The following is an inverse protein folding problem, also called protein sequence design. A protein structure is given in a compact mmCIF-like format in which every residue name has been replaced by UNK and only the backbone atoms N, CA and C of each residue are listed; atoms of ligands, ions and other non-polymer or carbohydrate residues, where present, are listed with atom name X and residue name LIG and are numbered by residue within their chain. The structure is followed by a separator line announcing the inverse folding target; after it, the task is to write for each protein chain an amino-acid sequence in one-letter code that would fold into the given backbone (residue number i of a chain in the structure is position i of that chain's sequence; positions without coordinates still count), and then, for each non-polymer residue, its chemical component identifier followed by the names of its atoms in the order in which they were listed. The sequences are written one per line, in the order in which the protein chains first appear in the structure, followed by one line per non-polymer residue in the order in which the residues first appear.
data_IF_042174367508
#
_entry.id   IF_042174367508
#
_cell.length_a   1.000
_cell.length_b   1.000
_cell.length_c   1.000
_cell.angle_alpha   90.00
_cell.angle_beta   90.00
_cell.angle_gamma   90.00
#
_symmetry.space_group_name_H-M   'P 1'
#
loop_
_entity.id
_entity.type
_entity.pdbx_description
1 polymer ?
#
# COMPACT_ATOMS: atom_id res chain seq x y z
N UNK A 1 -13.87 1.01 32.94
CA UNK A 1 -12.59 2.00 32.43
C UNK A 1 -11.36 0.80 32.52
N UNK A 2 -11.57 0.11 30.56
CA UNK A 2 -10.50 -0.66 31.25
C UNK A 2 -8.96 -0.20 29.97
N UNK A 3 -7.95 0.56 30.93
CA UNK A 3 -7.16 1.02 30.01
C UNK A 3 -6.37 -0.34 29.68
N UNK A 4 -6.36 -0.70 28.18
CA UNK A 4 -5.96 -1.86 26.99
C UNK A 4 -4.32 -0.68 27.27
N UNK A 5 -3.44 -1.98 28.16
CA UNK A 5 -1.86 -2.13 28.01
C UNK A 5 -1.46 -1.87 26.44
N UNK A 6 -1.01 -0.92 25.67
CA UNK A 6 -0.91 -1.42 24.26
C UNK A 6 1.04 -2.17 24.82
N UNK A 7 0.60 -3.52 24.39
CA UNK A 7 2.14 -4.63 24.14
C UNK A 7 2.13 -4.15 22.88
N UNK A 8 3.54 -3.56 22.33
CA UNK A 8 4.32 -4.00 21.66
C UNK A 8 4.89 -4.88 21.41
N UNK A 9 4.54 -5.79 20.58
CA UNK A 9 4.86 -7.14 20.69
C UNK A 9 6.28 -7.11 20.75
N UNK A 10 6.99 -8.08 21.42
CA UNK A 10 8.89 -8.00 22.14
C UNK A 10 9.26 -8.27 20.53
N UNK A 11 8.96 -8.99 19.93
CA UNK A 11 9.56 -9.36 18.36
C UNK A 11 9.75 -7.92 17.81
N UNK A 12 8.79 -7.13 17.74
CA UNK A 12 9.21 -5.19 17.01
C UNK A 12 10.17 -4.67 17.43
N UNK A 13 10.74 -5.02 19.01
CA UNK A 13 11.47 -4.29 19.47
C UNK A 13 12.75 -4.37 18.41
N UNK A 14 13.41 -5.97 18.58
CA UNK A 14 14.58 -5.48 17.40
C UNK A 14 14.33 -4.59 16.36
N UNK A 15 13.23 -4.12 15.65
CA UNK A 15 13.14 -3.47 14.41
C UNK A 15 13.75 -1.96 14.58
N UNK A 16 13.66 -1.74 15.77
CA UNK A 16 13.80 -0.08 16.30
C UNK A 16 15.66 0.49 16.14
N UNK A 17 16.42 -0.56 16.32
CA UNK A 17 17.55 -0.33 16.54
C UNK A 17 18.23 0.24 14.95
N UNK A 18 17.76 -1.24 14.21
CA UNK A 18 17.82 -0.68 12.55
C UNK A 18 17.10 -0.24 11.72
N UNK A 19 15.95 0.68 12.25
CA UNK A 19 15.13 1.68 11.75
C UNK A 19 16.39 3.40 11.75
N UNK A 20 16.92 3.12 13.13
CA UNK A 20 17.46 4.28 13.88
C UNK A 20 18.95 4.32 12.63
N UNK A 21 19.41 3.11 12.29
CA UNK A 21 20.70 3.54 11.38
C UNK A 21 20.35 3.60 10.39
N UNK A 22 19.29 2.90 9.67
CA UNK A 22 18.68 3.59 7.78
C UNK A 22 18.81 4.99 8.33
N UNK A 23 17.68 5.83 8.95
CA UNK A 23 17.82 6.71 9.52
C UNK A 23 19.26 7.90 8.93
N UNK A 24 19.86 7.70 10.05
CA UNK A 24 21.30 7.62 9.81
C UNK A 24 22.05 7.70 9.05
N UNK A 25 21.68 6.69 8.29
CA UNK A 25 22.79 6.61 6.95
C UNK A 25 21.81 7.65 5.69
N UNK A 26 20.68 7.24 6.15
CA UNK A 26 19.70 8.09 5.07
C UNK A 26 20.23 10.10 5.39
N UNK A 27 20.42 10.45 6.17
CA UNK A 27 20.65 11.71 6.25
C UNK A 27 22.11 12.39 5.19
N UNK A 28 22.71 11.05 5.26
CA UNK A 28 24.14 11.68 4.37
C UNK A 28 23.49 11.80 2.67
N UNK A 29 22.51 10.68 2.86
CA UNK A 29 22.40 10.40 0.84
C UNK A 29 21.42 11.70 0.29
N UNK A 30 20.45 12.27 1.64
CA UNK A 30 20.01 13.76 1.58
C UNK A 30 20.46 15.11 1.56
N UNK A 31 21.85 14.89 2.10
CA UNK A 31 22.83 16.04 2.45
C UNK A 31 23.70 15.73 0.37
N UNK A 32 23.89 14.63 0.55
CA UNK A 32 24.52 14.29 -0.90
C UNK A 32 24.32 13.46 -1.94
N UNK A 33 22.88 13.81 -2.69
CA UNK A 33 22.10 13.30 -2.96
C UNK A 33 22.85 12.43 -4.33
N UNK A 34 23.95 13.08 -4.28
CA UNK A 34 24.91 12.67 -5.96
C UNK A 34 26.21 11.46 -5.40
N UNK A 35 26.86 11.68 -3.81
CA UNK A 35 27.11 10.66 -3.26
C UNK A 35 27.12 9.23 -3.56
N UNK A 36 27.51 8.43 -4.69
CA UNK A 36 28.22 7.07 -4.46
C UNK A 36 28.22 6.46 -3.04
N UNK A 37 28.65 7.31 -2.90
CA UNK A 37 29.68 6.35 -1.08
C UNK A 37 28.71 6.33 -0.50
N UNK A 38 27.68 7.52 0.16
CA UNK A 38 27.01 7.70 0.90
C UNK A 38 25.57 6.86 0.74
N UNK A 39 25.27 6.57 -0.93
CA UNK A 39 24.08 5.82 -1.03
C UNK A 39 24.24 4.57 -1.00
N UNK A 40 25.26 3.92 -1.09
CA UNK A 40 25.74 2.53 -1.02
C UNK A 40 26.19 2.09 0.72
N UNK A 41 26.47 2.88 1.35
CA UNK A 41 26.51 3.19 2.80
C UNK A 41 25.05 2.67 3.47
N UNK A 42 24.32 3.53 3.01
CA UNK A 42 22.76 3.26 2.92
C UNK A 42 22.03 1.45 3.24
N UNK A 43 22.66 0.99 2.55
CA UNK A 43 22.14 -0.12 1.44
C UNK A 43 22.07 -1.50 2.90
N UNK A 44 23.19 -1.20 3.41
CA UNK A 44 23.71 -2.27 4.63
C UNK A 44 22.40 -2.31 5.81
N UNK A 45 22.80 -0.70 6.46
CA UNK A 45 21.85 -0.74 7.20
C UNK A 45 19.95 -1.32 6.57
N UNK A 46 19.94 -0.72 5.27
CA UNK A 46 18.69 -0.84 5.10
C UNK A 46 18.22 -2.76 4.86
N UNK A 47 19.57 -3.17 4.79
CA UNK A 47 19.16 -5.28 4.57
C UNK A 47 19.01 -5.70 5.96
N UNK A 48 19.56 -4.86 6.97
CA UNK A 48 19.27 -5.44 8.49
C UNK A 48 18.15 -5.22 8.87
N UNK A 49 17.70 -3.92 8.49
CA UNK A 49 16.16 -3.09 8.88
C UNK A 49 15.05 -4.60 8.06
N UNK A 50 15.42 -5.32 6.47
CA UNK A 50 14.73 -6.27 6.77
C UNK A 50 14.55 -6.98 6.76
N UNK A 51 15.77 -7.94 7.21
CA UNK A 51 15.51 -9.43 7.66
C UNK A 51 15.19 -9.02 9.08
N UNK A 52 15.59 -8.30 9.92
CA UNK A 52 14.78 -8.02 11.49
C UNK A 52 13.26 -7.43 11.22
N UNK A 53 12.52 -7.47 10.12
CA UNK A 53 11.25 -7.30 10.03
C UNK A 53 10.54 -7.99 9.90
N UNK A 54 11.04 -9.23 8.53
CA UNK A 54 10.82 -10.45 8.14
C UNK A 54 10.95 -11.45 9.26
N UNK A 55 12.12 -11.21 10.35
CA UNK A 55 12.16 -12.11 11.46
C UNK A 55 11.08 -12.11 12.18
N UNK A 56 10.82 -10.69 12.48
CA UNK A 56 9.38 -10.45 13.51
C UNK A 56 8.11 -10.19 12.60
N UNK A 57 7.92 -10.92 11.74
CA UNK A 57 6.98 -10.98 11.11
C UNK A 57 6.00 -9.19 11.11
N UNK A 58 6.74 -8.34 10.11
CA UNK A 58 6.91 -7.48 10.13
C UNK A 58 6.80 -7.00 8.49
N UNK A 59 5.64 -7.64 7.60
CA UNK A 59 6.02 -7.80 6.61
C UNK A 59 5.42 -6.56 5.76
N UNK A 60 4.67 -4.79 6.12
CA UNK A 60 4.58 -3.96 6.13
C UNK A 60 6.11 -3.63 5.98
N UNK A 61 6.83 -3.58 7.03
CA UNK A 61 8.31 -2.54 7.16
C UNK A 61 9.32 -3.03 6.60
N UNK A 62 9.47 -4.87 6.04
CA UNK A 62 9.91 -5.37 5.04
C UNK A 62 10.01 -4.83 3.57
N UNK A 63 8.39 -5.01 3.42
CA UNK A 63 7.95 -4.35 2.29
C UNK A 63 8.48 -3.36 1.67
N UNK A 64 8.61 -1.89 2.55
CA UNK A 64 8.81 -0.60 2.20
C UNK A 64 10.48 -0.84 2.58
N UNK A 65 11.18 -0.87 2.75
CA UNK A 65 12.60 -1.42 2.86
C UNK A 65 13.09 -2.18 2.00
N UNK A 66 12.42 -2.95 1.41
CA UNK A 66 12.87 -3.69 -0.21
C UNK A 66 12.71 -2.44 -1.13
N UNK A 67 11.53 -1.57 -1.28
CA UNK A 67 11.66 -0.75 -2.29
C UNK A 67 12.32 0.91 -1.82
N UNK A 68 12.33 1.13 -1.09
CA UNK A 68 13.69 1.65 -0.81
C UNK A 68 14.86 1.28 -0.83
N UNK A 69 15.72 -0.05 -0.89
CA UNK A 69 16.88 -0.19 -1.35
C UNK A 69 16.86 -0.48 -2.84
N UNK A 70 15.38 -0.58 -3.76
CA UNK A 70 15.87 -0.49 -4.86
C UNK A 70 15.58 0.58 -5.59
N UNK A 71 15.57 1.16 -4.86
CA UNK A 71 15.88 3.19 -5.20
C UNK A 71 17.56 3.28 -4.86
N UNK A 72 17.80 3.52 -3.60
CA UNK A 72 18.93 3.61 -3.02
C UNK A 72 20.08 2.93 -4.05
N UNK A 73 19.72 1.24 -4.25
CA UNK A 73 20.66 0.45 -5.30
C UNK A 73 21.13 1.07 -6.76
N UNK A 74 19.58 1.13 -7.33
CA UNK A 74 20.00 1.86 -8.72
C UNK A 74 20.29 3.35 -8.65
N UNK A 75 20.41 4.21 -7.67
CA UNK A 75 21.21 5.43 -7.15
C UNK A 75 22.46 4.82 -7.30
N UNK A 76 23.41 4.50 -6.03
CA UNK A 76 24.28 3.88 -5.97
C UNK A 76 25.26 3.17 -7.39
N UNK A 77 24.63 2.89 -8.27
CA UNK A 77 25.10 2.20 -9.44
C UNK A 77 25.05 3.20 -10.91
N UNK A 78 24.71 4.56 -10.33
CA UNK A 78 24.64 5.55 -11.48
C UNK A 78 23.09 5.32 -12.37
N UNK A 79 22.38 4.35 -12.00
CA UNK A 79 21.26 4.15 -12.88
C UNK A 79 19.95 4.74 -12.73
N UNK A 80 20.16 5.23 -11.48
CA UNK A 80 18.94 6.92 -10.99
C UNK A 80 19.68 7.75 -10.38
N UNK A 81 19.17 9.27 -10.98
CA UNK A 81 19.48 10.62 -10.31
C UNK A 81 18.27 9.99 -9.31
N UNK A 82 19.05 10.66 -8.05
CA UNK A 82 17.78 10.93 -7.03
C UNK A 82 17.81 12.35 -6.38
N UNK A 83 16.46 12.66 -7.19
CA UNK A 83 15.74 14.51 -7.10
C UNK A 83 14.97 14.33 -6.17
N UNK A 84 14.73 14.91 -5.58
CA UNK A 84 13.83 15.66 -4.48
C UNK A 84 12.52 15.01 -4.08
N UNK A 85 11.67 14.43 -5.32
CA UNK A 85 10.71 13.97 -5.50
C UNK A 85 11.19 12.07 -4.66
N UNK A 86 12.45 11.90 -5.18
CA UNK A 86 12.80 10.35 -4.69
C UNK A 86 13.18 10.46 -3.42
N UNK A 87 13.91 11.39 -3.00
CA UNK A 87 14.29 11.57 -1.65
C UNK A 87 13.04 11.81 -0.64
N UNK A 88 12.09 12.56 -1.42
CA UNK A 88 10.93 12.75 0.09
C UNK A 88 10.42 11.63 -0.15
N UNK A 89 9.75 10.71 -1.20
CA UNK A 89 9.16 8.87 -1.15
C UNK A 89 10.34 8.52 -0.18
N UNK A 90 11.13 8.21 -0.22
CA UNK A 90 12.14 7.55 1.03
C UNK A 90 11.99 8.34 2.29
N UNK A 91 11.93 9.48 2.26
CA UNK A 91 11.69 10.09 3.86
C UNK A 91 10.26 9.90 4.09
N UNK A 92 9.51 9.94 3.45
CA UNK A 92 7.83 9.58 3.56
C UNK A 92 7.90 7.45 3.96
N UNK A 93 8.71 6.63 3.01
CA UNK A 93 8.47 5.42 4.18
C UNK A 93 9.62 5.24 5.18
N UNK A 94 10.26 5.94 5.33
CA UNK A 94 11.40 6.07 6.85
C UNK A 94 10.16 6.40 7.90
N UNK A 95 9.25 7.85 7.64
CA UNK A 95 8.41 8.08 8.42
C UNK A 95 7.32 7.14 9.01
N UNK A 96 6.58 6.04 7.81
CA UNK A 96 5.55 5.15 7.92
C UNK A 96 6.35 4.09 8.55
N UNK A 97 7.52 3.59 8.47
CA UNK A 97 8.15 2.33 9.30
C UNK A 97 8.67 2.70 10.60
N UNK A 98 8.44 4.40 11.14
CA UNK A 98 8.66 4.60 12.13
C UNK A 98 7.02 4.73 12.80
N UNK A 99 6.30 5.05 12.58
CA UNK A 99 5.09 4.80 12.82
C UNK A 99 4.72 2.70 13.48
N UNK A 100 4.66 2.29 12.40
CA UNK A 100 4.53 0.91 12.34
C UNK A 100 5.32 0.25 13.35
N UNK A 101 6.31 0.76 13.42
CA UNK A 101 7.46 -0.32 14.65
C UNK A 101 7.64 0.65 16.11
N UNK A 102 7.59 1.74 16.02
CA UNK A 102 7.69 2.75 17.28
C UNK A 102 6.23 2.56 18.49
N UNK A 103 5.27 1.94 17.92
CA UNK A 103 3.80 1.81 18.48
C UNK A 103 3.44 2.84 19.00
N UNK A 104 3.95 4.30 18.77
CA UNK A 104 3.31 5.41 18.99
C UNK A 104 2.10 5.15 18.34
N UNK A 105 0.95 5.63 18.86
CA UNK A 105 -0.66 5.76 18.60
C UNK A 105 -0.05 6.42 16.96
N UNK A 106 -0.70 5.43 16.04
CA UNK A 106 -1.10 6.60 14.96
C UNK A 106 -2.33 7.00 15.77
N UNK A 107 -1.92 8.78 15.39
CA UNK A 107 -3.31 9.61 15.65
C UNK A 107 -3.77 9.22 14.39
N UNK A 108 -5.17 9.06 15.16
CA UNK A 108 -6.07 8.52 14.51
C UNK A 108 -6.12 8.05 13.11
N UNK A 109 -5.59 9.57 12.14
CA UNK A 109 -5.36 9.34 10.33
C UNK A 109 -4.86 8.21 9.79
N UNK A 110 -3.85 7.24 10.17
CA UNK A 110 -4.22 5.70 8.89
C UNK A 110 -4.75 4.83 9.31
N UNK A 111 -5.61 4.91 10.80
CA UNK A 111 -7.00 3.84 10.73
C UNK A 111 -7.90 4.88 10.07
N UNK A 112 -8.13 6.30 10.84
CA UNK A 112 -9.24 6.83 10.11
C UNK A 112 -9.20 6.98 8.41
N UNK A 113 -7.71 7.12 7.73
CA UNK A 113 -7.70 7.18 6.61
C UNK A 113 -7.99 5.67 6.38
N UNK A 114 -7.75 4.63 6.07
CA UNK A 114 -8.49 3.21 6.12
C UNK A 114 -9.83 2.97 6.38
N UNK A 115 -10.37 3.88 7.31
CA UNK A 115 -11.57 3.75 7.30
C UNK A 115 -12.74 4.79 6.23
N UNK A 116 -12.40 5.44 6.09
CA UNK A 116 -12.51 6.04 5.08
C UNK A 116 -12.43 6.00 3.13
N UNK A 117 -10.97 5.43 3.28
CA UNK A 117 -10.83 4.07 2.22
C UNK A 117 -12.02 2.83 2.15
N UNK A 118 -11.95 2.22 3.04
CA UNK A 118 -12.65 1.22 3.04
C UNK A 118 -14.64 1.80 2.78
N UNK A 119 -14.84 3.00 3.89
CA UNK A 119 -16.05 3.25 3.11
C UNK A 119 -16.39 3.30 1.76
N UNK A 120 -15.32 4.64 1.21
CA UNK A 120 -15.64 5.33 -0.01
C UNK A 120 -15.50 3.49 -0.84
N UNK A 121 -14.68 3.08 -1.01
CA UNK A 121 -14.43 1.28 -1.69
C UNK A 121 -16.20 0.92 -1.31
N UNK A 122 -16.96 0.37 0.02
CA UNK A 122 -17.89 -0.01 -0.10
C UNK A 122 -19.35 0.57 -1.04
N UNK A 123 -19.03 2.35 -0.93
CA UNK A 123 -19.73 3.00 -1.60
C UNK A 123 -19.64 2.23 -3.16
N UNK A 124 -18.35 2.97 -3.65
CA UNK A 124 -18.11 2.58 -5.29
C UNK A 124 -18.04 1.14 -5.55
N UNK A 125 -18.17 0.24 -5.02
CA UNK A 125 -18.97 -1.07 -5.02
C UNK A 125 -20.22 -1.34 -5.11
N UNK A 126 -20.89 -0.75 -4.39
CA UNK A 126 -22.42 -0.25 -4.12
C UNK A 126 -22.73 0.47 -5.69
N UNK A 127 -22.58 1.11 -6.25
CA UNK A 127 -22.13 1.89 -7.36
C UNK A 127 -21.65 1.07 -8.53
N UNK A 128 -20.82 0.32 -8.66
CA UNK A 128 -20.31 -0.19 -9.52
C UNK A 128 -21.30 -1.46 -9.90
N UNK A 129 -21.96 -2.42 -8.62
CA UNK A 129 -22.41 -3.44 -8.74
C UNK A 129 -24.07 -2.18 -9.15
N UNK A 130 -24.39 -1.69 -9.25
CA UNK A 130 -25.78 -1.11 -9.40
C UNK A 130 -25.69 -0.72 -11.25
N UNK A 131 -24.99 -0.20 -11.27
CA UNK A 131 -24.45 -0.14 -12.96
C UNK A 131 -24.02 -1.06 -13.64
N UNK A 132 -23.48 -2.32 -13.14
CA UNK A 132 -23.49 -3.63 -13.87
C UNK A 132 -24.34 -4.32 -13.59
N UNK A 133 -25.86 -4.02 -12.82
CA UNK A 133 -26.87 -4.32 -12.98
C UNK A 133 -27.74 -3.91 -13.87
N UNK A 134 -27.78 -2.92 -14.56
CA UNK A 134 -28.88 -2.32 -15.61
C UNK A 134 -28.86 -2.92 -16.44
N UNK A 135 -29.75 -2.77 -17.73
CA UNK A 135 -29.75 -3.35 -19.02
C UNK A 135 -30.16 -2.20 -20.33
N UNK A 136 -29.64 -1.99 -20.62
CA UNK A 136 -28.28 -1.82 -20.95
C UNK A 136 -27.13 -1.59 -20.11
N UNK A 137 -25.98 -2.52 -19.80
CA UNK A 137 -24.87 -1.79 -18.88
C UNK A 137 -24.04 -0.67 -19.82
N UNK A 138 -23.97 0.45 -18.93
CA UNK A 138 -23.86 2.14 -19.09
C UNK A 138 -22.13 1.36 -18.72
N UNK A 139 -21.15 1.32 -19.74
CA UNK A 139 -20.04 0.96 -19.74
C UNK A 139 -19.08 2.39 -19.45
N UNK A 140 -19.30 3.82 -19.83
CA UNK A 140 -19.03 4.68 -19.53
C UNK A 140 -18.90 4.98 -17.74
N UNK A 141 -19.93 5.24 -17.52
CA UNK A 141 -19.99 4.68 -16.05
C UNK A 141 -19.52 3.74 -14.98
N UNK A 142 -19.50 2.48 -15.45
CA UNK A 142 -18.75 1.42 -14.75
C UNK A 142 -16.61 2.29 -14.97
N UNK A 143 -16.70 2.67 -16.11
CA UNK A 143 -15.61 2.97 -16.23
C UNK A 143 -14.82 4.00 -15.67
N UNK A 144 -15.96 4.61 -15.41
CA UNK A 144 -15.75 6.10 -14.50
C UNK A 144 -15.43 5.61 -13.00
N UNK A 145 -16.49 4.57 -12.60
CA UNK A 145 -16.11 4.08 -11.54
C UNK A 145 -15.18 3.26 -10.99
N UNK A 146 -14.24 2.55 -12.21
CA UNK A 146 -13.12 1.99 -11.95
C UNK A 146 -11.97 2.73 -11.83
N UNK A 147 -11.86 4.15 -12.23
CA UNK A 147 -11.27 4.77 -12.53
C UNK A 147 -11.06 5.61 -10.98
N UNK A 148 -12.81 6.13 -9.78
CA UNK A 148 -12.36 6.32 -8.88
C UNK A 148 -11.80 5.84 -7.93
N UNK A 149 -12.21 4.36 -7.67
CA UNK A 149 -11.41 3.38 -7.02
C UNK A 149 -9.91 3.47 -7.54
N UNK A 150 -9.33 3.13 -8.21
CA UNK A 150 -8.34 3.41 -9.13
C UNK A 150 -7.54 4.50 -7.85
N UNK A 151 -8.32 5.66 -7.94
CA UNK A 151 -7.28 7.23 -7.26
C UNK A 151 -7.57 7.24 -5.82
N UNK A 152 -9.03 6.34 -5.44
CA UNK A 152 -8.62 5.81 -3.71
C UNK A 152 -7.74 5.50 -3.84
N UNK A 153 -7.27 4.16 -4.34
CA UNK A 153 -6.37 2.89 -3.87
C UNK A 153 -4.82 3.10 -3.91
N UNK A 154 -4.57 4.51 -5.02
CA UNK A 154 -3.27 5.22 -5.22
C UNK A 154 -3.30 5.95 -3.82
N UNK A 155 -4.01 6.10 -3.21
CA UNK A 155 -3.94 7.53 -2.28
C UNK A 155 -4.05 6.88 -1.08
N UNK A 156 -4.17 5.61 -0.88
CA UNK A 156 -3.77 4.80 0.40
C UNK A 156 -2.46 3.75 -0.08
N UNK A 157 -1.85 3.55 -1.44
CA UNK A 157 -0.92 3.04 -2.20
C UNK A 157 -1.10 1.24 -1.97
N UNK A 158 -2.44 1.22 -2.41
CA UNK A 158 -2.46 -0.44 -2.17
C UNK A 158 -2.63 -0.97 -3.97
N UNK A 159 -0.77 -0.77 -4.43
CA UNK A 159 -0.77 -1.16 -5.79
C UNK A 159 -1.52 -2.93 -6.45
N UNK A 160 -1.38 -3.53 -5.47
CA UNK A 160 -2.28 -4.75 -5.60
C UNK A 160 -3.71 -4.57 -6.20
N UNK A 161 -4.50 -3.63 -5.73
CA UNK A 161 -5.86 -3.48 -6.11
C UNK A 161 -5.84 -2.42 -7.39
N UNK A 162 -4.39 -1.74 -6.99
CA UNK A 162 -4.91 -0.98 -8.89
C UNK A 162 -4.64 -1.96 -9.93
N UNK A 163 -3.56 -3.37 -9.86
CA UNK A 163 -3.15 -3.69 -10.76
C UNK A 163 -4.84 -4.74 -10.85
N UNK A 164 -5.35 -5.11 -10.21
CA UNK A 164 -6.59 -5.92 -10.16
C UNK A 164 -7.91 -4.79 -11.33
N UNK A 165 -7.99 -3.19 -10.42
CA UNK A 165 -8.74 -2.51 -11.67
C UNK A 165 -8.18 -2.48 -13.07
N UNK A 166 -7.12 -2.13 -13.29
CA UNK A 166 -6.12 -2.37 -14.71
C UNK A 166 -7.39 -3.76 -15.66
N UNK A 167 -6.70 -4.80 -14.66
CA UNK A 167 -7.26 -6.12 -15.33
C UNK A 167 -8.64 -5.59 -15.91
N UNK A 168 -9.44 -5.52 -14.99
CA UNK A 168 -10.57 -5.18 -15.25
C UNK A 168 -11.58 -4.44 -16.57
N UNK A 169 -10.39 -3.30 -16.19
CA UNK A 169 -10.80 -2.22 -17.31
C UNK A 169 -10.25 -2.72 -19.05
N UNK A 170 -9.11 -3.87 -18.57
CA UNK A 170 -8.85 -4.21 -20.20
C UNK A 170 -10.33 -5.79 -20.70
N UNK A 171 -10.76 -6.15 -19.52
CA UNK A 171 -11.54 -6.90 -20.07
C UNK A 171 -13.07 -6.12 -20.52
N UNK A 172 -13.35 -4.61 -19.72
CA UNK A 172 -14.23 -4.19 -20.12
C UNK A 172 -14.16 -3.57 -21.79
N UNK A 173 -12.45 -3.00 -21.87
CA UNK A 173 -12.09 -2.23 -22.87
C UNK A 173 -12.19 -3.27 -24.71
N UNK A 174 -11.64 -4.96 -24.21
CA UNK A 174 -11.67 -6.01 -25.40
C UNK A 174 -13.04 -6.13 -25.57
N UNK A 175 -14.48 -6.37 -24.34
CA UNK A 175 -15.45 -6.43 -24.90
C UNK A 175 -17.04 -5.72 -25.18
N UNK A 176 -16.56 -4.47 -25.72
CA UNK A 176 -17.33 -3.35 -25.94
C UNK A 176 -18.09 -3.21 -26.75
N UNK A 177 -19.15 -4.68 -27.50
CA UNK A 177 -20.41 -4.75 -27.86
C UNK A 177 -21.22 -5.99 -27.63
N UNK A 178 -21.08 -6.93 -26.36
CA UNK A 178 -21.63 -7.78 -26.49
C UNK A 178 -21.87 -7.86 -24.56
N UNK A 179 -22.96 -6.83 -24.39
CA UNK A 179 -23.20 -6.36 -22.63
C UNK A 179 -23.30 -7.82 -21.70
N UNK A 180 -24.01 -8.56 -22.12
CA UNK A 180 -24.75 -9.74 -21.87
C UNK A 180 -24.05 -11.29 -20.73
N UNK A 181 -23.43 -11.51 -22.04
CA UNK A 181 -22.36 -12.45 -21.23
C UNK A 181 -21.31 -11.76 -21.01
N UNK A 182 -20.59 -10.85 -21.07
CA UNK A 182 -19.22 -10.07 -20.44
C UNK A 182 -20.17 -9.58 -19.10
N UNK A 183 -21.64 -10.03 -18.71
CA UNK A 183 -22.04 -9.51 -17.48
C UNK A 183 -21.72 -10.55 -15.96
N UNK A 184 -21.47 -11.76 -16.91
CA UNK A 184 -20.84 -13.03 -15.41
C UNK A 184 -19.85 -13.21 -15.51
N UNK A 185 -18.62 -13.22 -16.72
CA UNK A 185 -16.96 -13.78 -16.43
C UNK A 185 -16.44 -12.57 -15.74
N UNK A 186 -16.81 -11.32 -16.37
CA UNK A 186 -16.13 -10.02 -15.93
C UNK A 186 -16.26 -9.68 -14.41
N UNK A 187 -17.85 -9.73 -13.96
CA UNK A 187 -18.05 -10.03 -12.73
C UNK A 187 -17.54 -10.87 -11.47
N UNK A 188 -17.17 -12.11 -12.42
CA UNK A 188 -16.61 -13.39 -11.51
C UNK A 188 -15.42 -12.83 -11.01
N UNK A 189 -14.49 -12.33 -12.35
CA UNK A 189 -13.21 -12.11 -11.67
C UNK A 189 -12.53 -10.35 -11.03
N UNK A 190 -13.33 -9.63 -11.27
CA UNK A 190 -13.73 -8.78 -10.42
C UNK A 190 -13.66 -9.08 -8.85
N UNK A 191 -14.81 -9.98 -8.81
CA UNK A 191 -15.10 -9.93 -8.02
C UNK A 191 -13.88 -10.93 -6.99
N UNK A 192 -13.24 -12.01 -7.61
CA UNK A 192 -12.45 -12.55 -6.81
C UNK A 192 -11.35 -12.12 -6.80
N UNK A 193 -10.94 -10.60 -7.84
CA UNK A 193 -9.48 -9.90 -7.47
C UNK A 193 -9.87 -9.01 -6.71
N UNK A 194 -11.13 -8.78 -6.72
CA UNK A 194 -11.42 -7.19 -5.21
C UNK A 194 -11.51 -8.02 -3.64
N UNK A 195 -12.16 -9.22 -3.75
CA UNK A 195 -12.99 -10.09 -2.78
C UNK A 195 -11.21 -10.10 -1.66
N UNK A 196 -10.26 -10.51 -1.94
CA UNK A 196 -9.33 -10.12 -0.63
C UNK A 196 -8.83 -8.98 -1.23
N UNK A 197 -9.18 -8.19 -1.56
CA UNK A 197 -8.79 -6.45 -1.24
C UNK A 197 -9.80 -6.22 0.04
N UNK A 198 -11.06 -6.38 -0.23
CA UNK A 198 -12.29 -5.85 0.56
C UNK A 198 -12.02 -6.90 1.53
N UNK A 199 -11.70 -8.08 1.95
CA UNK A 199 -11.27 -8.82 2.95
C UNK A 199 -10.23 -8.29 3.99
N UNK A 200 -8.99 -7.60 3.19
CA UNK A 200 -8.44 -7.14 3.37
C UNK A 200 -8.24 -5.78 4.41
N UNK A 201 -9.46 -4.91 3.72
CA UNK A 201 -9.64 -3.83 3.90
C UNK A 201 -10.12 -3.63 5.06
N UNK A 202 -11.92 -4.45 5.11
CA UNK A 202 -12.63 -4.75 6.46
C UNK A 202 -11.85 -5.39 7.76
N UNK A 203 -10.90 -6.45 7.62
CA UNK A 203 -9.99 -6.39 8.70
C UNK A 203 -8.49 -5.03 9.28
N UNK A 204 -8.32 -4.72 8.20
CA UNK A 204 -7.37 -3.24 8.17
C UNK A 204 -8.32 -2.29 9.23
N UNK A 205 -9.93 -2.02 9.04
CA UNK A 205 -10.47 -1.67 9.58
C UNK A 205 -11.60 -2.10 10.87
N UNK A 206 -10.17 -3.12 11.14
CA UNK A 206 -10.50 -3.35 12.82
C UNK A 206 -12.18 -4.55 12.98
N UNK A 207 -13.29 -4.53 12.24
CA UNK A 207 -14.22 -5.61 11.77
C UNK A 207 -14.07 -6.95 12.30
N UNK A 208 -13.16 -7.64 12.65
CA UNK A 208 -12.83 -9.01 12.51
C UNK A 208 -12.94 -9.05 14.28
N UNK A 209 -13.07 -8.68 15.43
CA UNK A 209 -13.28 -8.48 16.67
C UNK A 209 -14.35 -8.67 17.60
N UNK A 210 -15.80 -8.67 16.90
CA UNK A 210 -16.96 -8.84 17.76
C UNK A 210 -17.94 -9.78 17.23
N UNK A 211 -17.23 -10.71 16.09
CA UNK A 211 -18.25 -11.92 15.56
C UNK A 211 -17.85 -13.22 16.01
N UNK A 212 -17.27 -13.60 17.04
CA UNK A 212 -16.77 -15.27 17.58
C UNK A 212 -17.11 -15.57 19.20
#
# INVERSE_FOLDING_TARGET
MVTAKQTSTPAMAGILPQLAAVKEAFRAVKAHPGDLGAQRACLEPLAALREAAASAGGGHVEMLARHMEGVLRRAAEGRLALKAEALEAVELALSRMERLVGGAAVADDDGELAAIYAEEMRELWGRLDQVLGRDPVDVEEVARVLNEMERASRYVGLDAVVAEIGRAREVLGKKGAKARAAKSKVWRELRQGLAGVLDAAAVAAGRDREEA
#
